data_IF_424592439665
#
_entry.id   IF_424592439665
#
_cell.length_a   1.000
_cell.length_b   1.000
_cell.length_c   1.000
_cell.angle_alpha   90.00
_cell.angle_beta   90.00
_cell.angle_gamma   90.00
#
_symmetry.space_group_name_H-M   'P 1'
#
loop_
_entity.id
_entity.type
_entity.pdbx_description
1 polymer ?
#
# COMPACT_ATOMS: atom_id res chain seq x y z
N UNK A 1 20.79 6.45 -2.92
CA UNK A 1 20.38 5.22 -3.77
C UNK A 1 21.46 4.39 -4.44
N UNK A 2 21.65 3.51 -3.11
CA UNK A 2 22.76 2.08 -3.56
C UNK A 2 22.01 1.31 -3.53
N UNK A 3 21.82 0.31 -4.72
CA UNK A 3 21.34 -1.11 -4.90
C UNK A 3 22.39 -2.30 -4.62
N UNK A 4 22.24 -3.24 -3.73
CA UNK A 4 23.03 -4.57 -4.22
C UNK A 4 21.86 -5.41 -3.80
N UNK A 5 21.48 -6.24 -4.44
CA UNK A 5 20.81 -7.94 -4.06
C UNK A 5 19.53 -7.86 -4.29
N UNK A 6 19.08 -7.21 -4.74
CA UNK A 6 17.27 -7.29 -4.84
C UNK A 6 16.82 -7.74 -3.54
N UNK A 7 17.05 -7.00 -2.53
CA UNK A 7 16.44 -6.70 -1.59
C UNK A 7 15.90 -5.19 -1.45
N UNK A 8 14.81 -5.06 -1.65
CA UNK A 8 14.38 -3.71 -1.66
C UNK A 8 14.25 -3.24 -0.19
N UNK A 9 15.47 -2.10 -0.14
CA UNK A 9 15.45 -1.55 1.13
C UNK A 9 14.07 -1.04 0.91
N UNK A 10 13.06 -1.64 1.96
CA UNK A 10 11.64 -0.90 2.55
C UNK A 10 12.45 -0.03 3.83
N UNK A 11 11.79 0.80 3.42
CA UNK A 11 11.87 2.04 5.03
C UNK A 11 11.08 1.57 6.15
N UNK A 12 11.76 0.59 6.70
CA UNK A 12 10.91 -0.24 7.90
C UNK A 12 10.09 0.91 8.58
N UNK A 13 10.67 2.06 8.70
CA UNK A 13 9.97 3.41 9.58
C UNK A 13 8.46 3.73 8.88
N UNK A 14 8.46 3.11 7.54
CA UNK A 14 7.32 3.59 7.10
C UNK A 14 6.05 2.45 6.96
N UNK A 15 4.60 2.59 7.69
CA UNK A 15 3.90 2.05 7.68
C UNK A 15 2.71 1.52 6.70
N UNK A 16 2.85 0.25 5.82
CA UNK A 16 1.69 0.42 5.02
C UNK A 16 0.57 1.03 5.23
N UNK A 17 -0.04 0.49 6.26
CA UNK A 17 -1.25 0.83 6.66
C UNK A 17 -1.71 2.40 6.68
N UNK A 18 -0.64 3.21 7.35
CA UNK A 18 -0.49 4.57 7.22
C UNK A 18 -0.43 4.84 5.63
N UNK A 19 0.32 4.66 4.69
CA UNK A 19 0.37 4.67 3.12
C UNK A 19 -0.80 4.65 2.65
N UNK A 20 -1.91 3.22 3.06
CA UNK A 20 -2.95 2.84 2.45
C UNK A 20 -4.08 4.13 2.71
N UNK A 21 -4.42 4.45 3.96
CA UNK A 21 -5.48 5.51 4.53
C UNK A 21 -5.26 6.79 3.79
N UNK A 22 -3.49 7.26 3.36
CA UNK A 22 -3.15 8.43 2.71
C UNK A 22 -3.55 8.14 1.40
N UNK A 23 -3.36 6.59 0.35
CA UNK A 23 -4.54 6.65 -1.08
C UNK A 23 -5.60 6.44 -0.87
N UNK A 24 -6.77 6.12 0.31
CA UNK A 24 -7.63 6.31 0.48
C UNK A 24 -8.16 7.92 0.04
N UNK A 25 -7.88 8.75 1.34
CA UNK A 25 -7.92 10.19 1.09
C UNK A 25 -7.60 10.66 -0.16
N UNK A 26 -6.99 10.14 -1.42
CA UNK A 26 -7.05 10.87 -2.63
C UNK A 26 -8.42 10.08 -3.63
N UNK A 27 -8.92 8.93 -2.92
CA UNK A 27 -10.11 8.52 -3.60
C UNK A 27 -11.33 9.57 -3.33
N UNK A 28 -11.37 10.01 -1.74
CA UNK A 28 -12.24 10.73 -0.96
C UNK A 28 -12.44 12.05 -1.61
N UNK A 29 -11.53 12.52 -1.87
CA UNK A 29 -10.68 13.91 -2.65
C UNK A 29 -11.11 13.78 -4.53
N UNK A 30 -11.36 12.89 -4.71
CA UNK A 30 -11.51 12.41 -5.97
C UNK A 30 -10.64 12.65 -7.08
N UNK A 31 -9.54 12.39 -6.79
CA UNK A 31 -8.23 12.44 -7.82
C UNK A 31 -8.01 11.14 -8.25
N UNK A 32 -8.46 9.88 -7.91
CA UNK A 32 -8.74 8.84 -8.56
C UNK A 32 -10.14 7.90 -8.20
N UNK A 33 -10.40 7.37 -9.05
CA UNK A 33 -11.59 6.32 -9.21
C UNK A 33 -11.21 5.01 -7.98
N UNK A 34 -9.89 4.55 -8.48
CA UNK A 34 -9.58 3.14 -7.75
C UNK A 34 -8.13 3.29 -7.37
N UNK A 35 -8.13 1.94 -6.36
CA UNK A 35 -6.62 2.27 -5.98
C UNK A 35 -6.07 0.78 -5.59
N UNK A 36 -5.13 0.21 -5.72
CA UNK A 36 -4.86 -1.25 -5.54
C UNK A 36 -3.53 -1.29 -5.06
N UNK A 37 -2.64 -2.52 -4.95
CA UNK A 37 -1.39 -3.08 -3.90
C UNK A 37 -0.88 -3.91 -5.30
N UNK A 38 0.27 -4.06 -5.69
CA UNK A 38 0.96 -4.59 -6.34
C UNK A 38 2.68 -5.16 -5.83
N UNK A 39 2.62 -6.60 -5.50
CA UNK A 39 4.12 -7.05 -5.63
C UNK A 39 4.11 -6.84 -4.22
N UNK A 40 2.95 -7.21 -2.95
CA UNK A 40 2.74 -7.84 -2.24
C UNK A 40 3.08 -8.88 -1.84
N UNK A 41 3.43 -9.39 -0.64
CA UNK A 41 3.15 -10.93 0.02
C UNK A 41 1.37 -11.14 0.71
N UNK A 42 1.21 -12.19 0.75
CA UNK A 42 -0.01 -12.65 1.67
C UNK A 42 -0.43 -11.77 3.04
N UNK A 43 1.31 -11.79 4.13
CA UNK A 43 0.58 -11.05 4.75
C UNK A 43 0.24 -9.62 5.13
N UNK A 44 1.47 -9.08 3.79
CA UNK A 44 1.38 -7.41 3.54
C UNK A 44 -0.30 -7.17 3.24
N UNK A 45 -0.82 -8.17 2.42
CA UNK A 45 -1.90 -7.50 1.73
C UNK A 45 -2.92 -7.70 3.15
N UNK A 46 -3.15 -8.95 3.39
CA UNK A 46 -3.92 -9.14 4.60
C UNK A 46 -4.23 -8.04 5.78
N UNK A 47 -2.75 -7.65 5.91
CA UNK A 47 -2.43 -6.27 7.03
C UNK A 47 -3.31 -4.77 6.47
N UNK A 48 -3.18 -4.70 5.08
CA UNK A 48 -3.81 -3.40 4.38
C UNK A 48 -5.37 -3.64 4.32
N UNK A 49 -5.47 -5.05 4.16
CA UNK A 49 -7.13 -5.60 3.87
C UNK A 49 -7.84 -5.37 5.05
N UNK A 50 -7.50 -5.59 5.94
CA UNK A 50 -8.41 -5.83 7.51
C UNK A 50 -8.32 -4.34 7.95
N UNK A 51 -7.33 -3.22 7.69
CA UNK A 51 -7.27 -1.89 8.32
C UNK A 51 -8.20 -0.59 7.11
N UNK A 52 -8.39 -1.46 5.86
CA UNK A 52 -9.37 -0.52 4.88
C UNK A 52 -10.23 -0.48 5.02
N UNK A 53 -10.96 0.83 5.35
CA UNK A 53 -12.41 1.16 4.33
C UNK A 53 -12.34 1.09 3.33
N UNK A 54 -11.72 1.23 1.71
CA UNK A 54 -11.59 1.01 0.65
C UNK A 54 -10.61 -0.29 0.75
N UNK A 55 -11.34 -1.39 -0.01
CA UNK A 55 -10.66 -2.41 -0.43
C UNK A 55 -9.84 -2.29 -1.68
N UNK A 56 -8.64 -2.87 -2.00
CA UNK A 56 -7.85 -2.86 -2.92
C UNK A 56 -8.59 -3.17 -3.86
N UNK A 57 -8.60 -2.22 -4.98
CA UNK A 57 -9.30 -3.12 -6.15
C UNK A 57 -8.91 -4.03 -7.34
N UNK A 58 -7.07 -3.90 -6.68
CA UNK A 58 -6.03 -5.09 -7.58
C UNK A 58 -5.43 -5.35 -6.29
N UNK A 59 -4.57 -6.56 -6.62
CA UNK A 59 -3.98 -7.51 -4.98
C UNK A 59 -2.51 -7.88 -5.73
#
# INVERSE_FOLDING_TARGET
MVIRDGDYAYDKTVDLVETWKAMEKLVDKGLVRSIGISNFNSKQIQRVYDSARIKPAVL
#
